data_IF_668542938026
#
_entry.id   IF_668542938026
#
_cell.length_a   1.000
_cell.length_b   1.000
_cell.length_c   1.000
_cell.angle_alpha   90.00
_cell.angle_beta   90.00
_cell.angle_gamma   90.00
#
_symmetry.space_group_name_H-M   'P 1'
#
loop_
_entity.id
_entity.type
_entity.pdbx_description
1 polymer ?
#
# COMPACT_ATOMS: atom_id res chain seq x y z
N UNK A 1 17.74 -6.32 5.10
CA UNK A 1 16.54 -6.74 5.61
C UNK A 1 15.64 -6.03 4.24
N UNK A 2 14.76 -6.47 3.08
CA UNK A 2 14.58 -6.27 2.02
C UNK A 2 12.99 -6.16 2.16
N UNK A 3 12.37 -4.62 2.92
CA UNK A 3 10.99 -4.61 2.56
C UNK A 3 11.28 -3.75 1.27
N UNK A 4 11.04 -4.38 0.05
CA UNK A 4 10.97 -3.89 -1.13
C UNK A 4 10.28 -3.46 -1.53
N UNK A 5 9.62 -2.14 -2.09
CA UNK A 5 8.71 -1.27 -2.91
C UNK A 5 7.64 -2.15 -3.01
N UNK A 6 7.56 -3.23 -3.55
CA UNK A 6 6.28 -4.54 -3.49
C UNK A 6 5.27 -4.74 -2.57
N UNK A 7 6.17 -4.54 -0.92
CA UNK A 7 5.57 -4.75 0.09
C UNK A 7 4.72 -4.01 0.65
N UNK A 8 4.73 -2.45 0.16
CA UNK A 8 3.96 -1.28 0.55
C UNK A 8 2.58 -1.03 -0.19
N UNK A 9 2.81 -1.35 -1.43
CA UNK A 9 1.45 -1.42 -2.40
C UNK A 9 0.42 -2.87 -2.23
N UNK A 10 0.50 -4.07 -1.72
CA UNK A 10 0.27 -5.03 -1.43
C UNK A 10 -0.66 -4.73 0.28
N UNK A 11 -0.57 -4.04 0.72
CA UNK A 11 -0.57 -3.48 1.74
C UNK A 11 -1.56 -2.26 2.23
N UNK A 12 -1.70 -1.83 0.85
CA UNK A 12 -2.42 -0.57 1.00
C UNK A 12 -4.21 -1.49 0.43
N UNK A 13 -4.29 -2.03 -0.45
CA UNK A 13 -5.48 -2.80 -0.56
C UNK A 13 -5.76 -4.05 0.64
N UNK A 14 -4.91 -4.22 1.19
CA UNK A 14 -5.09 -4.95 2.47
C UNK A 14 -5.41 -3.95 3.95
N UNK A 15 -4.96 -2.50 3.88
CA UNK A 15 -5.31 -1.66 4.39
C UNK A 15 -6.52 -1.15 4.47
N UNK A 16 -7.56 -1.36 3.13
CA UNK A 16 -8.44 -0.82 3.09
C UNK A 16 -9.78 -1.85 3.85
N UNK A 17 -8.99 -2.82 4.32
CA UNK A 17 -10.28 -3.64 4.70
C UNK A 17 -10.37 -3.98 5.95
N UNK A 18 -9.93 -3.39 7.00
CA UNK A 18 -10.84 -3.49 8.38
C UNK A 18 -12.35 -2.82 8.08
N UNK A 19 -13.40 -3.17 8.23
CA UNK A 19 -14.53 -2.93 8.08
C UNK A 19 -15.12 -1.78 9.54
N UNK A 20 -16.32 -1.32 9.66
CA UNK A 20 -16.82 -0.51 10.70
C UNK A 20 -17.36 -1.64 12.12
N UNK A 21 -16.74 -3.30 12.20
CA UNK A 21 -17.30 -3.82 12.74
C UNK A 21 -16.07 -4.60 13.86
N UNK A 22 -14.86 -3.72 13.19
CA UNK A 22 -13.23 -3.81 14.33
C UNK A 22 -13.64 -3.27 15.57
N UNK A 23 -14.01 -2.08 15.08
CA UNK A 23 -14.10 -0.83 15.73
C UNK A 23 -15.12 -1.01 17.21
N UNK A 24 -15.71 -2.09 17.22
CA UNK A 24 -16.68 -2.64 18.53
C UNK A 24 -15.95 -3.75 18.96
N UNK A 25 -14.72 -4.32 18.51
CA UNK A 25 -14.20 -5.58 19.41
C UNK A 25 -13.02 -4.95 19.77
N UNK A 26 -12.37 -3.88 19.10
CA UNK A 26 -10.83 -2.99 19.81
C UNK A 26 -11.65 -2.15 21.40
N UNK A 27 -13.03 -2.07 21.42
CA UNK A 27 -12.72 -1.75 22.66
C UNK A 27 -12.86 -2.46 24.11
N UNK A 28 -12.98 -4.10 23.81
CA UNK A 28 -12.40 -5.02 25.03
C UNK A 28 -11.80 -5.45 25.11
N UNK A 29 -10.41 -5.68 24.67
CA UNK A 29 -9.24 -6.61 24.79
C UNK A 29 -8.26 -5.68 24.60
N UNK A 30 -7.56 -5.37 25.68
CA UNK A 30 -6.16 -4.56 25.87
C UNK A 30 -4.73 -5.54 24.88
N UNK A 31 -5.22 -6.35 24.24
CA UNK A 31 -4.69 -6.94 23.87
C UNK A 31 -3.89 -6.45 21.99
N UNK A 32 -2.86 -6.69 21.60
CA UNK A 32 -1.84 -6.78 20.43
C UNK A 32 -3.06 -7.08 19.34
N UNK A 33 -3.59 -6.28 18.93
CA UNK A 33 -4.54 -6.81 18.01
C UNK A 33 -3.45 -6.72 16.43
N UNK A 34 -3.73 -7.18 15.18
CA UNK A 34 -2.47 -7.30 14.22
C UNK A 34 -2.65 -6.39 13.40
N UNK A 35 -1.18 -5.81 13.28
CA UNK A 35 -0.65 -4.73 12.07
C UNK A 35 -2.01 -4.56 11.46
N UNK A 36 -2.65 -3.43 12.14
CA UNK A 36 -3.86 -2.44 11.61
C UNK A 36 -2.76 -1.19 11.13
N UNK A 37 -3.31 -0.80 9.49
CA UNK A 37 -2.51 0.05 9.01
C UNK A 37 -3.82 1.35 9.27
N UNK A 38 -3.04 2.73 9.50
CA UNK A 38 -3.88 3.42 9.02
C UNK A 38 -3.30 4.59 7.98
N UNK A 39 -4.63 5.42 7.06
CA UNK A 39 -3.95 5.63 6.15
C UNK A 39 -4.79 7.36 6.51
N UNK A 40 -3.83 8.26 6.25
CA UNK A 40 -3.66 9.69 6.24
C UNK A 40 -3.09 10.67 5.15
N UNK A 41 -3.85 11.90 4.70
CA UNK A 41 -3.02 12.60 3.81
C UNK A 41 -2.63 13.55 4.89
N UNK A 42 -1.49 13.89 4.49
CA UNK A 42 -0.55 14.44 5.90
C UNK A 42 0.33 15.64 5.07
N UNK A 43 0.42 16.82 5.20
CA UNK A 43 1.41 17.54 4.81
C UNK A 43 2.44 17.92 5.56
N UNK A 44 3.82 17.38 5.25
CA UNK A 44 4.93 17.60 6.42
C UNK A 44 5.19 19.02 6.53
N UNK A 45 5.40 19.37 7.83
CA UNK A 45 5.97 20.86 8.52
C UNK A 45 7.24 20.80 8.89
N UNK A 46 7.69 20.15 9.25
CA UNK A 46 9.54 20.16 10.10
C UNK A 46 9.62 18.34 10.55
N UNK A 47 10.80 18.49 10.24
CA UNK A 47 11.81 17.23 10.81
C UNK A 47 12.61 17.44 11.74
N UNK A 48 12.59 16.68 12.62
CA UNK A 48 13.20 16.42 13.76
C UNK A 48 13.99 15.47 13.98
N UNK A 49 15.29 15.69 14.62
CA UNK A 49 15.82 14.59 14.58
C UNK A 49 16.64 14.17 16.24
N UNK A 50 15.72 13.66 17.36
CA UNK A 50 16.11 13.85 18.50
C UNK A 50 17.29 12.73 18.71
N UNK A 51 17.56 11.88 17.65
CA UNK A 51 18.83 10.94 17.93
C UNK A 51 19.39 10.32 16.62
N UNK A 52 20.40 9.49 16.22
CA UNK A 52 20.67 9.01 15.32
C UNK A 52 19.77 7.42 14.73
N UNK A 53 19.55 7.57 15.57
CA UNK A 53 18.30 5.84 15.64
C UNK A 53 16.88 6.58 14.84
N UNK A 54 16.41 7.61 15.22
CA UNK A 54 15.51 7.97 15.23
C UNK A 54 14.67 9.34 14.54
N UNK A 55 13.89 9.41 13.25
CA UNK A 55 13.71 11.10 12.65
C UNK A 55 12.03 10.65 12.80
N UNK A 56 11.78 12.06 13.35
CA UNK A 56 10.35 12.66 13.72
C UNK A 56 10.11 13.58 12.88
N UNK A 57 8.83 13.03 12.37
CA UNK A 57 7.92 14.68 11.40
C UNK A 57 7.11 15.39 12.19
N UNK A 58 7.06 16.41 12.40
CA UNK A 58 5.96 16.97 12.38
C UNK A 58 5.25 17.48 10.68
N UNK A 59 3.91 17.04 10.98
CA UNK A 59 3.00 16.91 10.03
C UNK A 59 1.44 17.65 10.51
N UNK A 60 0.88 18.48 9.13
CA UNK A 60 -0.39 18.73 9.25
C UNK A 60 -1.11 17.43 8.48
N UNK A 61 -2.12 16.96 9.44
CA UNK A 61 -3.31 16.08 8.71
C UNK A 61 -3.95 16.96 8.05
N UNK A 62 -4.55 16.82 7.16
CA UNK A 62 -5.14 17.08 6.16
C UNK A 62 -6.19 16.21 5.95
N UNK A 63 -6.52 15.06 6.47
CA UNK A 63 -7.50 14.14 5.91
C UNK A 63 -7.35 12.72 6.29
N UNK A 64 -8.04 12.28 7.18
CA UNK A 64 -7.49 10.68 7.98
C UNK A 64 -9.17 10.01 6.88
N UNK A 65 -8.43 9.19 5.76
CA UNK A 65 -8.92 8.17 5.34
C UNK A 65 -9.55 7.21 5.76
N UNK A 66 -8.67 6.12 6.61
CA UNK A 66 -8.56 5.55 7.16
C UNK A 66 -7.92 5.59 9.24
N UNK A 67 -8.40 5.10 9.89
CA UNK A 67 -7.70 5.26 11.32
C UNK A 67 -8.52 4.96 12.31
N UNK A 68 -8.06 3.94 13.12
CA UNK A 68 -8.21 3.83 14.11
C UNK A 68 -8.62 5.18 15.26
N UNK A 69 -9.49 4.64 16.70
CA UNK A 69 -9.51 5.81 17.49
C UNK A 69 -8.56 5.93 18.21
N UNK A 70 -7.19 5.17 18.42
CA UNK A 70 -5.86 5.45 19.07
C UNK A 70 -4.90 6.37 17.86
N UNK A 71 -4.98 5.96 16.90
CA UNK A 71 -4.50 6.42 15.49
C UNK A 71 -5.04 7.90 15.72
N UNK A 72 -6.35 8.17 15.26
CA UNK A 72 -6.70 9.07 15.75
C UNK A 72 -6.52 9.76 16.85
N UNK A 73 -6.65 9.63 18.07
CA UNK A 73 -6.09 10.42 19.52
C UNK A 73 -4.05 10.97 19.24
N UNK A 74 -3.17 9.99 18.58
CA UNK A 74 -1.99 10.12 18.51
C UNK A 74 -1.79 11.27 17.28
N UNK A 75 -2.73 10.73 16.69
CA UNK A 75 -1.96 12.08 14.79
C UNK A 75 -2.38 13.16 15.76
N UNK A 76 -3.66 13.80 16.33
CA UNK A 76 -3.66 14.86 17.21
C UNK A 76 -2.18 15.65 17.13
N UNK A 77 -1.71 15.18 18.10
CA UNK A 77 0.09 15.71 18.08
C UNK A 77 0.51 15.93 17.00
N UNK A 78 0.09 15.92 15.83
CA UNK A 78 0.81 15.30 14.52
C UNK A 78 2.13 14.83 14.60
N UNK A 79 2.95 14.38 14.80
CA UNK A 79 4.04 13.36 14.97
C UNK A 79 4.09 12.06 13.85
N UNK A 80 4.77 11.88 13.13
CA UNK A 80 5.38 10.50 12.36
C UNK A 80 6.28 10.06 13.18
N UNK A 81 6.66 8.95 13.20
CA UNK A 81 8.36 8.85 13.89
C UNK A 81 9.05 7.69 12.59
N UNK A 82 9.53 7.60 12.50
CA UNK A 82 10.15 6.69 11.58
C UNK A 82 12.01 6.46 11.96
N UNK A 83 12.56 5.15 11.60
CA UNK A 83 14.07 5.01 11.59
C UNK A 83 14.60 6.48 10.91
N UNK A 84 16.25 6.57 11.28
CA UNK A 84 17.53 7.71 11.14
C UNK A 84 18.10 7.10 9.96
N UNK A 85 18.03 5.85 9.76
CA UNK A 85 18.52 5.77 9.02
C UNK A 85 17.75 4.73 7.42
N UNK A 86 18.19 5.09 6.61
CA UNK A 86 17.33 4.03 5.20
C UNK A 86 18.00 2.52 5.33
N UNK A 87 19.40 2.18 5.83
CA UNK A 87 19.46 0.73 6.32
C UNK A 87 18.42 -0.25 7.70
N UNK A 88 17.89 0.86 8.45
CA UNK A 88 16.89 0.72 8.96
C UNK A 88 15.70 0.59 9.17
N UNK A 89 15.24 0.58 7.32
CA UNK A 89 13.94 1.08 6.97
C UNK A 89 13.40 2.38 6.98
N UNK A 90 14.29 3.60 7.59
CA UNK A 90 14.03 4.96 7.85
C UNK A 90 13.63 5.52 6.34
N UNK A 91 12.54 6.29 6.28
CA UNK A 91 12.24 7.71 5.29
C UNK A 91 12.08 8.60 5.16
N UNK A 92 13.08 9.24 4.01
CA UNK A 92 13.28 10.80 3.78
C UNK A 92 11.95 11.37 3.37
N UNK A 93 11.27 12.26 3.92
CA UNK A 93 10.30 13.22 3.94
C UNK A 93 10.28 14.32 3.08
N UNK A 94 9.74 15.04 2.37
CA UNK A 94 10.26 16.58 1.81
C UNK A 94 9.52 17.15 2.92
N UNK A 95 10.17 18.50 3.27
CA UNK A 95 9.12 19.86 3.88
C UNK A 95 8.66 20.11 3.37
N UNK A 96 7.01 20.51 3.32
CA UNK A 96 5.53 21.21 2.16
C UNK A 96 5.44 20.42 1.50
N UNK A 97 5.75 19.47 1.25
CA UNK A 97 5.16 18.43 0.60
C UNK A 97 4.03 17.65 1.68
N UNK A 98 3.11 17.36 0.30
CA UNK A 98 1.85 16.78 0.96
C UNK A 98 2.09 14.65 0.84
N UNK A 99 2.03 14.10 1.30
CA UNK A 99 1.83 12.43 1.30
C UNK A 99 0.36 11.98 1.74
N UNK A 100 0.20 10.82 0.97
CA UNK A 100 -0.72 10.08 1.36
C UNK A 100 0.31 8.73 1.90
N UNK A 101 -0.32 8.40 2.90
CA UNK A 101 0.49 7.42 4.15
C UNK A 101 -0.61 6.51 4.41
N UNK A 102 -0.13 5.41 4.36
CA UNK A 102 -0.22 4.38 5.07
C UNK A 102 1.03 3.58 6.35
N UNK A 103 0.29 3.98 7.44
CA UNK A 103 1.30 3.82 8.61
C UNK A 103 0.61 2.85 9.62
N UNK A 104 1.27 2.38 10.65
CA UNK A 104 0.53 1.62 11.78
C UNK A 104 0.97 2.13 12.98
N UNK A 105 0.41 2.18 13.90
CA UNK A 105 0.65 2.68 15.28
C UNK A 105 1.36 1.57 15.81
N UNK A 106 2.49 1.71 16.59
CA UNK A 106 3.79 0.88 17.51
C UNK A 106 3.92 1.72 18.69
N UNK A 107 3.84 0.85 19.88
CA UNK A 107 4.56 1.46 21.38
C UNK A 107 3.47 2.97 21.08
N UNK A 108 2.41 3.45 21.07
CA UNK A 108 2.18 4.49 21.26
C UNK A 108 2.78 5.54 20.78
N UNK A 109 3.09 5.00 19.42
CA UNK A 109 3.96 6.13 18.21
C UNK A 109 2.92 5.56 16.86
N UNK A 110 2.77 6.88 16.30
CA UNK A 110 2.62 6.69 14.75
C UNK A 110 3.95 6.36 14.03
N UNK A 111 3.96 5.16 13.29
CA UNK A 111 5.27 5.09 12.75
C UNK A 111 4.85 4.57 11.34
N UNK A 112 5.99 5.47 10.59
CA UNK A 112 6.32 5.07 9.21
C UNK A 112 7.61 4.10 9.23
N UNK A 113 8.30 3.60 8.02
CA UNK A 113 8.79 3.02 7.17
C UNK A 113 8.90 3.09 6.02
N UNK A 114 9.86 1.81 5.37
CA UNK A 114 10.31 1.59 4.32
C UNK A 114 9.36 0.80 3.50
N UNK A 115 8.79 -0.03 4.60
CA UNK A 115 7.74 -1.34 4.45
C UNK A 115 6.11 -0.55 4.03
N UNK A 116 5.95 0.70 4.51
CA UNK A 116 4.72 1.86 4.44
C UNK A 116 4.47 2.43 2.95
N UNK A 117 3.35 2.55 2.79
CA UNK A 117 2.73 3.53 1.95
C UNK A 117 3.04 4.65 1.87
N UNK A 118 3.63 5.21 1.20
CA UNK A 118 4.23 6.92 1.29
C UNK A 118 4.12 7.00 -0.24
N UNK A 119 3.41 8.24 -0.13
CA UNK A 119 3.58 8.29 -2.34
C UNK A 119 2.86 10.16 -2.20
N UNK A 120 3.74 11.13 -2.78
CA UNK A 120 3.63 12.29 -3.33
C UNK A 120 1.96 12.22 -3.11
N UNK A 121 0.89 13.33 -2.62
CA UNK A 121 -0.13 13.40 -3.42
C UNK A 121 -0.12 14.13 -4.47
N UNK A 122 0.48 14.90 -5.03
CA UNK A 122 0.58 14.79 -6.56
C UNK A 122 0.46 14.37 -7.77
N UNK A 123 1.35 12.98 -7.02
CA UNK A 123 1.62 11.94 -7.76
C UNK A 123 0.90 10.94 -7.69
N UNK A 124 -0.30 10.42 -6.43
CA UNK A 124 -1.54 9.79 -6.71
C UNK A 124 -2.12 10.13 -7.38
N UNK A 125 -2.67 8.59 -8.14
CA UNK A 125 -3.55 8.77 -9.43
C UNK A 125 -5.09 8.64 -8.61
N UNK A 126 -5.58 9.45 -9.78
CA UNK A 126 -7.11 9.90 -9.23
C UNK A 126 -8.26 8.52 -8.97
N UNK A 127 -7.75 7.59 -9.51
CA UNK A 127 -8.23 5.46 -9.21
C UNK A 127 -7.70 5.16 -7.83
N UNK A 128 -6.46 6.05 -7.14
CA UNK A 128 -6.15 5.39 -5.95
C UNK A 128 -6.57 6.25 -4.95
N UNK A 129 -6.73 7.54 -4.93
CA UNK A 129 -7.69 8.66 -3.94
C UNK A 129 -9.02 7.61 -3.89
N UNK A 130 -9.54 7.49 -4.83
CA UNK A 130 -11.21 7.19 -5.25
C UNK A 130 -11.18 5.99 -4.47
N UNK A 131 -9.75 4.78 -4.35
CA UNK A 131 -9.55 3.36 -3.81
C UNK A 131 -9.53 3.40 -2.49
N UNK A 132 -8.74 4.52 -1.95
CA UNK A 132 -8.73 4.55 -0.40
C UNK A 132 -10.13 5.36 0.08
N UNK A 133 -11.05 6.18 -0.80
CA UNK A 133 -11.92 6.87 -0.14
C UNK A 133 -13.30 6.05 -0.19
N UNK A 134 -12.78 4.79 -0.60
CA UNK A 134 -14.98 4.23 -1.11
C UNK A 134 -14.26 2.56 -1.67
N UNK A 135 -13.24 2.21 -2.93
CA UNK A 135 -13.46 1.12 -3.32
C UNK A 135 -12.76 0.13 -3.10
N UNK A 136 -11.39 0.63 -2.28
CA UNK A 136 -10.68 -0.73 -1.34
C UNK A 136 -11.54 -1.45 -0.35
N UNK A 137 -12.26 -0.91 -0.43
CA UNK A 137 -13.38 -1.90 0.75
C UNK A 137 -13.72 -2.96 0.23
N UNK A 138 -14.55 -2.55 -1.37
CA UNK A 138 -15.29 -3.66 -1.80
C UNK A 138 -14.08 -4.78 -2.48
N UNK A 139 -12.89 -4.81 -1.96
CA UNK A 139 -11.57 -5.88 -2.54
C UNK A 139 -11.54 -7.00 -1.34
N UNK A 140 -12.03 -6.64 0.18
CA UNK A 140 -11.84 -7.52 1.42
C UNK A 140 -11.82 -8.71 1.14
N UNK A 141 -12.77 -9.39 0.61
CA UNK A 141 -12.89 -10.86 0.45
C UNK A 141 -11.64 -11.41 -1.13
N UNK A 142 -11.45 -10.23 -1.10
CA UNK A 142 -10.38 -10.94 -2.64
C UNK A 142 -9.00 -10.87 -1.62
N UNK A 143 -8.27 -11.67 -2.21
CA UNK A 143 -6.70 -12.16 -1.92
C UNK A 143 -5.61 -11.38 -3.15
N UNK A 144 -4.81 -10.50 -3.08
CA UNK A 144 -3.93 -10.31 -3.96
C UNK A 144 -2.62 -10.75 -3.89
N UNK A 145 -2.48 -11.53 -5.13
CA UNK A 145 -0.70 -12.34 -5.24
C UNK A 145 0.12 -11.67 -6.17
N UNK A 146 1.24 -11.59 -5.90
CA UNK A 146 2.68 -10.84 -6.67
C UNK A 146 2.72 -12.32 -7.38
N UNK A 147 2.15 -11.82 -8.37
CA UNK A 147 2.90 -12.69 -10.07
C UNK A 147 3.51 -11.63 -10.94
N UNK A 148 4.61 -12.02 -11.12
CA UNK A 148 5.81 -10.40 -12.02
C UNK A 148 5.78 -11.64 -12.81
N UNK A 149 6.01 -11.35 -14.19
CA UNK A 149 6.40 -12.22 -15.35
C UNK A 149 7.29 -13.35 -15.27
N UNK A 150 8.37 -13.12 -14.38
CA UNK A 150 9.30 -14.29 -13.80
C UNK A 150 8.68 -15.47 -13.18
N UNK A 151 7.76 -14.72 -12.41
CA UNK A 151 7.11 -15.91 -11.58
C UNK A 151 6.03 -16.65 -12.03
N UNK A 152 6.08 -17.79 -12.06
CA UNK A 152 4.96 -18.49 -12.77
C UNK A 152 3.64 -18.83 -12.00
N UNK A 153 2.89 -17.96 -11.85
CA UNK A 153 1.77 -18.20 -10.71
C UNK A 153 0.73 -19.06 -11.51
N UNK A 154 0.67 -19.72 -12.50
CA UNK A 154 -0.28 -20.54 -13.35
C UNK A 154 -0.52 -22.31 -12.45
N UNK A 155 0.72 -22.49 -11.58
CA UNK A 155 0.33 -23.56 -10.56
C UNK A 155 -0.53 -23.49 -9.03
N UNK A 156 -1.24 -24.29 -9.46
CA UNK A 156 -2.46 -24.55 -8.24
C UNK A 156 -1.90 -24.89 -6.84
N UNK A 157 -0.62 -25.43 -6.81
CA UNK A 157 0.38 -25.94 -5.39
C UNK A 157 0.85 -24.98 -4.85
N UNK A 158 1.01 -23.35 -5.35
CA UNK A 158 1.45 -22.35 -4.95
C UNK A 158 0.16 -21.62 -4.22
N UNK A 159 -0.96 -22.10 -4.99
CA UNK A 159 -2.15 -21.38 -4.22
C UNK A 159 -2.48 -21.72 -2.87
N UNK A 160 -2.12 -23.40 -2.40
CA UNK A 160 -2.01 -23.86 -1.34
C UNK A 160 -0.80 -23.55 -0.26
N UNK A 161 0.02 -22.67 -0.36
CA UNK A 161 0.82 -22.11 0.66
C UNK A 161 -0.09 -20.92 1.62
N UNK A 162 -1.67 -20.97 0.61
CA UNK A 162 -2.76 -20.08 1.61
C UNK A 162 -3.64 -20.86 2.32
N UNK A 163 -3.20 -22.30 1.94
CA UNK A 163 -4.10 -23.60 3.28
C UNK A 163 -6.03 -23.32 2.80
N UNK A 164 -5.84 -23.13 1.19
CA UNK A 164 -7.12 -23.12 1.34
C UNK A 164 -7.51 -23.94 -0.32
N UNK A 165 -8.53 -25.16 -0.17
CA UNK A 165 -8.86 -25.96 -1.76
C UNK A 165 -9.63 -25.45 -2.41
N UNK A 166 -10.11 -24.06 -2.40
CA UNK A 166 -11.32 -24.01 -3.09
C UNK A 166 -11.08 -21.90 -3.63
N UNK A 167 -9.65 -22.02 -3.56
CA UNK A 167 -9.32 -20.10 -3.58
C UNK A 167 -8.83 -19.43 -5.03
N UNK A 168 -8.99 -20.21 -6.03
CA UNK A 168 -8.72 -20.04 -7.26
C UNK A 168 -9.52 -19.02 -7.82
N UNK A 169 -10.95 -18.95 -7.55
CA UNK A 169 -11.60 -17.73 -7.64
C UNK A 169 -11.92 -16.65 -6.91
N UNK A 170 -11.19 -16.22 -5.59
CA UNK A 170 -10.83 -15.34 -5.21
C UNK A 170 -9.45 -14.52 -5.18
N UNK A 171 -8.87 -14.45 -6.20
CA UNK A 171 -7.53 -14.06 -6.57
C UNK A 171 -7.72 -13.47 -7.51
N UNK A 172 -6.49 -12.18 -7.16
CA UNK A 172 -6.21 -11.31 -8.51
C UNK A 172 -4.44 -11.09 -8.57
N UNK A 173 -4.05 -11.69 -9.77
CA UNK A 173 -2.73 -11.56 -9.88
C UNK A 173 -2.15 -10.47 -10.44
N UNK A 174 -1.14 -9.99 -9.76
CA UNK A 174 -0.42 -8.76 -9.97
C UNK A 174 0.68 -9.17 -10.65
N UNK A 175 0.74 -8.43 -11.94
CA UNK A 175 1.29 -8.88 -13.00
C UNK A 175 2.42 -7.74 -12.89
N UNK A 176 2.19 -6.45 -13.02
CA UNK A 176 2.61 -5.25 -13.10
C UNK A 176 3.45 -4.89 -11.95
N UNK A 177 3.72 -5.70 -11.10
CA UNK A 177 4.63 -5.49 -9.16
C UNK A 177 5.88 -5.15 -9.98
N UNK A 178 6.63 -4.24 -8.99
CA UNK A 178 8.05 -3.82 -9.54
C UNK A 178 8.99 -4.80 -8.61
N UNK A 179 9.51 -5.76 -8.86
CA UNK A 179 10.71 -6.29 -8.44
C UNK A 179 11.95 -6.66 -9.21
N UNK A 180 11.75 -6.38 -10.33
CA UNK A 180 12.85 -6.81 -11.83
C UNK A 180 13.14 -5.57 -12.32
N UNK A 181 12.19 -5.18 -13.51
CA UNK A 181 12.58 -3.73 -14.06
C UNK A 181 12.01 -2.06 -13.13
N UNK A 182 12.91 -1.75 -12.42
CA UNK A 182 12.54 -0.43 -11.69
C UNK A 182 11.74 0.45 -12.74
N UNK A 183 12.32 0.18 -14.26
CA UNK A 183 11.92 1.30 -15.22
C UNK A 183 10.61 0.99 -15.59
N UNK A 184 9.54 0.01 -15.27
CA UNK A 184 8.49 -0.01 -16.20
C UNK A 184 6.86 0.40 -14.97
N UNK A 185 6.46 0.59 -15.22
CA UNK A 185 5.28 1.89 -13.90
C UNK A 185 3.89 0.40 -13.60
N UNK A 186 3.95 0.51 -12.53
CA UNK A 186 3.08 -0.66 -11.78
C UNK A 186 1.18 0.21 -12.27
N UNK A 187 0.95 -0.70 -13.63
CA UNK A 187 -0.58 -0.17 -13.78
C UNK A 187 -1.73 -0.97 -13.13
N UNK A 188 -1.60 -1.78 -12.23
CA UNK A 188 -2.67 -2.23 -11.56
C UNK A 188 -2.36 -1.52 -10.26
N UNK A 189 -1.56 -1.53 -9.54
CA UNK A 189 -1.26 -0.56 -8.49
C UNK A 189 -1.66 1.23 -8.24
N UNK A 190 -1.31 1.14 -9.59
CA UNK A 190 -2.02 2.85 -10.01
C UNK A 190 -3.21 3.07 -9.98
N UNK A 191 -3.76 2.39 -11.43
CA UNK A 191 -5.13 2.65 -12.13
C UNK A 191 -5.81 1.06 -11.88
N UNK A 192 -5.72 0.29 -11.25
CA UNK A 192 -6.54 -0.81 -11.15
C UNK A 192 -7.40 -1.49 -9.83
N UNK A 193 -8.07 -1.54 -9.25
CA UNK A 193 -8.33 -2.54 -7.96
C UNK A 193 -9.14 -3.30 -8.33
N UNK A 194 -8.80 -4.21 -7.29
CA UNK A 194 -9.17 -5.62 -7.13
C UNK A 194 -10.02 -5.39 -6.62
N UNK A 195 -11.02 -6.34 -7.10
CA UNK A 195 -12.67 -6.79 -6.33
C UNK A 195 -12.92 -7.87 -7.12
N UNK A 196 -14.48 -8.33 -5.91
CA UNK A 196 -15.42 -9.40 -6.29
C UNK A 196 -16.23 -8.30 -7.96
N UNK A 197 -16.21 -9.69 -8.91
CA UNK A 197 -16.65 -9.46 -10.50
C UNK A 197 -18.14 -9.71 -10.08
N UNK A 198 -19.36 -9.20 -10.93
CA UNK A 198 -20.35 -9.64 -11.08
C UNK A 198 -20.55 -11.04 -11.71
N UNK A 199 -20.00 -11.97 -12.37
CA UNK A 199 -20.03 -13.05 -12.77
C UNK A 199 -19.41 -13.73 -11.62
N UNK A 200 -18.52 -13.65 -10.78
CA UNK A 200 -18.71 -14.58 -9.30
C UNK A 200 -16.87 -14.16 -9.63
N UNK A 201 -16.15 -14.52 -8.52
CA UNK A 201 -14.81 -14.25 -8.07
C UNK A 201 -14.32 -13.26 -7.52
N UNK A 202 -13.04 -12.70 -7.68
CA UNK A 202 -12.10 -11.26 -7.85
C UNK A 202 -11.25 -11.09 -8.94
N UNK A 203 -11.43 -9.90 -10.01
CA UNK A 203 -10.38 -9.34 -10.62
C UNK A 203 -10.25 -8.29 -10.49
N UNK A 204 -9.27 -7.56 -11.45
CA UNK A 204 -8.65 -6.27 -11.38
C UNK A 204 -9.66 -5.52 -12.73
N UNK A 205 -9.99 -4.45 -12.08
CA UNK A 205 -10.86 -3.06 -12.60
C UNK A 205 -9.60 -2.78 -13.63
N UNK A 206 -10.21 -3.34 -15.39
CA UNK A 206 -9.69 -2.18 -16.04
C UNK A 206 -10.20 -1.05 -16.43
N UNK A 207 -9.63 -0.10 -16.11
CA UNK A 207 -9.93 1.51 -16.78
C UNK A 207 -9.37 2.13 -17.73
N UNK A 208 -9.70 2.91 -18.53
CA UNK A 208 -9.02 3.62 -19.75
C UNK A 208 -7.80 4.00 -19.24
N UNK A 209 -7.64 4.12 -17.98
CA UNK A 209 -6.03 4.78 -17.60
C UNK A 209 -5.10 3.41 -17.55
N UNK A 210 -5.66 2.52 -17.11
CA UNK A 210 -4.79 1.07 -17.35
C UNK A 210 -4.68 1.05 -18.24
N UNK A 211 -5.49 0.98 -19.22
CA UNK A 211 -5.17 0.48 -20.83
C UNK A 211 -4.14 1.31 -21.41
N UNK A 212 -4.09 2.68 -21.01
CA UNK A 212 -3.49 3.86 -21.43
C UNK A 212 -1.70 3.12 -20.48
N UNK A 213 -1.58 3.08 -19.80
CA UNK A 213 -0.59 2.65 -18.59
C UNK A 213 0.09 1.02 -19.21
N UNK A 214 -0.99 0.31 -19.84
CA UNK A 214 -0.28 -1.03 -20.23
C UNK A 214 0.09 -0.96 -21.42
N UNK A 215 -0.38 0.43 -22.25
CA UNK A 215 0.30 0.64 -23.72
C UNK A 215 1.75 1.14 -23.61
N UNK A 216 1.73 2.12 -23.07
CA UNK A 216 2.97 2.82 -21.99
C UNK A 216 4.18 1.28 -21.88
N UNK A 217 4.03 0.78 -20.88
CA UNK A 217 4.71 -0.69 -20.53
C UNK A 217 5.06 -1.14 -21.49
N UNK A 218 4.07 -1.34 -22.49
CA UNK A 218 4.82 -2.39 -23.59
C UNK A 218 5.85 -1.61 -24.23
N UNK A 219 5.47 -0.60 -24.62
CA UNK A 219 6.46 0.58 -25.64
C UNK A 219 7.87 0.48 -24.81
N UNK A 220 8.09 0.82 -23.55
CA UNK A 220 9.08 0.49 -22.51
C UNK A 220 10.23 -0.60 -22.33
N UNK A 221 9.14 -1.69 -22.36
CA UNK A 221 9.44 -3.00 -22.37
C UNK A 221 10.86 -3.51 -23.43
N UNK A 222 9.65 -3.02 -24.97
CA UNK A 222 10.34 -3.25 -26.29
C UNK A 222 11.53 -2.09 -26.58
N UNK A 223 11.42 -1.38 -26.14
CA UNK A 223 12.83 -0.32 -26.15
C UNK A 223 13.69 -0.94 -25.42
N UNK A 224 13.42 -1.40 -23.98
CA UNK A 224 14.76 -2.29 -23.05
C UNK A 224 15.13 -3.59 -23.81
N UNK A 225 14.45 -4.15 -24.61
CA UNK A 225 14.76 -5.41 -25.24
C UNK A 225 15.64 -5.34 -26.43
N UNK A 226 15.29 -4.06 -27.33
CA UNK A 226 15.89 -3.79 -28.54
C UNK A 226 17.29 -2.73 -28.14
N UNK A 227 17.54 -2.41 -26.40
CA UNK A 227 19.25 -2.33 -26.41
C UNK A 227 20.05 -3.26 -25.03
N UNK A 228 19.19 -4.17 -25.04
CA UNK A 228 20.15 -5.28 -24.70
C UNK A 228 20.86 -5.93 -25.72
N UNK A 229 22.35 -5.81 -25.42
CA UNK A 229 23.44 -6.49 -26.71
C UNK A 229 23.27 -7.89 -27.10
#
# INVERSE_FOLDING_TARGET
MKCGAVQAVKRVVVAACASAEERYKDLLNNDAQPDHWDVIVAKVKKVMRPDYASTVYKVKVKKELKATQKAAILLKSGRLVTSGMSSMCGVDLRLEETYLIAGHVSAGQARISLCSFIQPWRETSVRQRKGFKLLYKQGCHCKIVNCPWWRDCKDKAQMSVIGEKNTSKNLCQWKTSVSSHQTLPDCQGMHSICMKLPGGGCGWTNDRQYHVCMKTRRHMRDEQLAKEP
#
